data_IF_954304699379
#
_entry.id   IF_954304699379
#
_cell.length_a   1.000
_cell.length_b   1.000
_cell.length_c   1.000
_cell.angle_alpha   90.00
_cell.angle_beta   90.00
_cell.angle_gamma   90.00
#
_symmetry.space_group_name_H-M   'P 1'
#
loop_
_entity.id
_entity.type
_entity.pdbx_description
1 polymer ?
#
# COMPACT_ATOMS: atom_id res chain seq x y z
N UNK A 1 -16.57 6.71 27.14
CA UNK A 1 -15.16 6.71 26.53
C UNK A 1 -15.70 5.75 24.75
N UNK A 2 -15.89 6.75 24.05
CA UNK A 2 -16.17 5.54 23.06
C UNK A 2 -15.57 4.30 22.36
N UNK A 3 -16.00 2.90 21.93
CA UNK A 3 -14.96 2.23 22.26
C UNK A 3 -14.86 1.68 20.64
N UNK A 4 -13.22 1.70 20.06
CA UNK A 4 -13.00 1.39 18.72
C UNK A 4 -12.41 0.48 18.74
N UNK A 5 -12.91 0.05 18.00
CA UNK A 5 -11.90 -1.69 17.12
C UNK A 5 -11.43 -1.69 16.55
N UNK A 6 -10.00 -1.77 16.03
CA UNK A 6 -9.66 -1.82 14.42
C UNK A 6 -9.38 -3.67 14.41
N UNK A 7 -9.41 -4.19 13.37
CA UNK A 7 -9.22 -5.39 12.85
C UNK A 7 -8.16 -5.33 11.33
N UNK A 8 -7.52 -5.91 11.79
CA UNK A 8 -6.63 -6.33 10.08
C UNK A 8 -5.65 -7.38 10.25
N UNK A 9 -5.04 -8.38 9.66
CA UNK A 9 -4.22 -9.31 9.60
C UNK A 9 -3.36 -9.90 8.36
N UNK A 10 -3.17 -9.06 7.78
CA UNK A 10 -1.91 -8.75 6.79
C UNK A 10 -0.71 -7.75 6.90
N UNK A 11 0.56 -7.71 6.44
CA UNK A 11 1.38 -6.65 6.21
C UNK A 11 1.06 -5.17 5.93
N UNK A 12 0.42 -5.62 4.61
CA UNK A 12 -0.41 -4.22 3.92
C UNK A 12 -1.32 -3.70 4.55
N UNK A 13 -2.37 -4.47 5.29
CA UNK A 13 -3.53 -3.79 6.33
C UNK A 13 -2.71 -2.94 7.46
N UNK A 14 -2.07 -3.89 8.03
CA UNK A 14 -1.20 -3.15 9.47
C UNK A 14 -0.64 -1.34 8.67
N UNK A 15 0.38 -1.90 7.77
CA UNK A 15 0.80 -0.50 7.62
C UNK A 15 0.10 0.98 7.79
N UNK A 16 -0.75 0.49 6.86
CA UNK A 16 -2.00 1.51 6.96
C UNK A 16 -3.09 1.64 7.96
N UNK A 17 -3.05 0.67 8.86
CA UNK A 17 -3.93 0.67 9.87
C UNK A 17 -3.22 1.07 11.18
N UNK A 18 -2.04 0.64 11.24
CA UNK A 18 -1.08 1.23 12.85
C UNK A 18 -1.19 2.47 12.26
N UNK A 19 -0.75 3.45 11.97
CA UNK A 19 -0.87 4.84 12.08
C UNK A 19 -2.02 5.70 12.63
N UNK A 20 -3.14 5.11 12.06
CA UNK A 20 -4.38 5.26 12.53
C UNK A 20 -4.71 4.88 14.40
N UNK A 21 -4.17 3.38 14.09
CA UNK A 21 -4.30 3.35 15.87
C UNK A 21 -3.37 3.65 16.45
N UNK A 22 -2.01 4.41 15.82
CA UNK A 22 -1.61 5.15 16.70
C UNK A 22 -2.42 6.83 17.03
N UNK A 23 -2.89 7.47 16.24
CA UNK A 23 -3.88 8.70 16.13
C UNK A 23 -5.22 8.21 17.08
N UNK A 24 -5.97 7.30 17.14
CA UNK A 24 -6.83 6.94 17.80
C UNK A 24 -5.89 6.88 19.66
N UNK A 25 -4.93 6.28 19.87
CA UNK A 25 -4.49 6.57 21.20
C UNK A 25 -4.75 7.97 21.87
N UNK A 26 -4.26 9.00 21.02
CA UNK A 26 -3.99 10.03 21.28
C UNK A 26 -5.20 10.53 21.67
N UNK A 27 -6.48 10.41 21.77
CA UNK A 27 -7.79 10.91 22.07
C UNK A 27 -8.56 9.98 23.42
N UNK A 28 -8.19 11.47 24.42
CA UNK A 28 -8.48 11.03 25.46
C UNK A 28 -10.13 10.38 25.64
N UNK A 29 -11.08 10.86 24.61
CA UNK A 29 -12.21 10.30 24.76
C UNK A 29 -12.57 9.23 23.93
N UNK A 30 -11.70 8.42 23.39
CA UNK A 30 -11.81 6.73 23.34
C UNK A 30 -10.53 6.01 23.66
N UNK A 31 -11.53 5.06 23.47
CA UNK A 31 -10.22 3.45 23.98
C UNK A 31 -10.59 2.60 22.27
N UNK A 32 -9.43 3.15 22.49
CA UNK A 32 -8.77 2.07 21.15
C UNK A 32 -8.35 0.80 21.48
N UNK A 33 -8.73 -0.40 20.80
CA UNK A 33 -8.69 -1.59 20.78
C UNK A 33 -8.09 -2.16 19.64
N UNK A 34 -6.91 -2.97 19.86
CA UNK A 34 -6.40 -3.58 18.68
C UNK A 34 -6.42 -5.36 18.24
N UNK A 35 -6.99 -5.81 17.34
CA UNK A 35 -7.25 -7.41 16.87
C UNK A 35 -6.95 -7.20 16.16
N UNK A 36 -5.63 -8.60 16.09
CA UNK A 36 -4.81 -9.15 14.25
C UNK A 36 -5.59 -10.27 14.60
N UNK A 37 -5.80 -10.26 12.80
CA UNK A 37 -6.28 -12.11 12.77
C UNK A 37 -4.67 -13.08 12.26
N UNK A 38 -3.83 -12.78 12.56
CA UNK A 38 -2.39 -13.06 12.35
C UNK A 38 -2.52 -14.06 10.87
N UNK A 39 -3.26 -14.20 9.78
CA UNK A 39 -2.80 -14.38 8.55
C UNK A 39 -1.52 -14.71 7.89
N UNK A 40 -0.63 -13.42 8.22
CA UNK A 40 0.73 -13.71 7.69
C UNK A 40 1.71 -13.35 9.20
N UNK A 41 1.98 -14.09 9.73
CA UNK A 41 1.77 -13.56 11.57
C UNK A 41 3.68 -13.11 11.66
N UNK A 42 4.73 -13.47 11.00
CA UNK A 42 6.13 -13.04 10.85
C UNK A 42 5.73 -11.45 10.25
N UNK A 43 5.63 -11.23 9.18
CA UNK A 43 6.04 -10.34 8.14
C UNK A 43 4.61 -9.28 9.18
N UNK A 44 3.54 -9.50 9.69
CA UNK A 44 2.88 -8.61 10.66
C UNK A 44 3.71 -8.13 11.73
N UNK A 45 4.36 -9.21 12.49
CA UNK A 45 4.62 -8.57 13.87
C UNK A 45 6.06 -7.52 13.46
N UNK A 46 6.59 -7.33 12.24
CA UNK A 46 7.24 -6.83 11.92
C UNK A 46 6.76 -5.36 11.75
N UNK A 47 5.31 -5.07 11.27
CA UNK A 47 5.44 -3.80 10.76
C UNK A 47 4.59 -3.32 12.50
N UNK A 48 3.81 -4.21 13.29
CA UNK A 48 3.55 -4.04 14.87
C UNK A 48 4.78 -3.11 15.55
N UNK A 49 5.59 -4.15 15.22
CA UNK A 49 7.48 -3.52 16.10
C UNK A 49 7.56 -2.40 15.70
N UNK A 50 7.41 -1.62 14.23
CA UNK A 50 7.97 -0.79 13.73
C UNK A 50 6.85 0.74 13.99
N UNK A 51 5.67 0.58 14.49
CA UNK A 51 4.55 1.40 14.93
C UNK A 51 4.82 1.32 16.23
N UNK A 52 5.45 0.06 17.15
CA UNK A 52 4.92 0.09 18.60
C UNK A 52 3.54 -0.24 18.51
N UNK A 53 3.11 -0.58 18.28
CA UNK A 53 1.80 -1.13 18.20
C UNK A 53 1.25 -2.77 18.94
N UNK A 54 1.04 -3.07 19.84
CA UNK A 54 0.60 -3.87 21.08
C UNK A 54 -1.04 -4.54 20.71
N UNK A 55 -0.90 -5.39 19.94
CA UNK A 55 -2.31 -6.12 19.72
C UNK A 55 -3.03 -6.47 21.04
N UNK A 56 -4.10 -6.39 21.70
CA UNK A 56 -4.99 -6.38 22.65
C UNK A 56 -5.41 -7.98 22.28
N UNK A 57 -5.82 -8.45 21.17
CA UNK A 57 -6.57 -9.54 20.77
C UNK A 57 -5.58 -10.06 19.58
N UNK A 58 -5.66 -11.19 19.67
CA UNK A 58 -4.31 -12.16 18.64
C UNK A 58 -5.92 -12.92 17.92
N UNK A 59 -6.03 -13.57 16.99
CA UNK A 59 -7.00 -14.70 16.54
C UNK A 59 -6.27 -16.23 16.31
N UNK A 60 -4.80 -15.85 15.08
CA UNK A 60 -4.14 -16.62 15.38
C UNK A 60 -4.82 -17.97 14.48
N UNK A 61 -4.71 -17.41 13.30
CA UNK A 61 -5.23 -17.96 12.16
C UNK A 61 -4.75 -19.01 11.23
N UNK A 62 -3.39 -18.40 11.28
CA UNK A 62 -2.46 -18.91 10.42
C UNK A 62 -2.26 -20.37 10.60
N UNK A 63 -2.09 -21.04 9.16
CA UNK A 63 -1.90 -22.51 9.09
C UNK A 63 -1.08 -22.59 8.00
N UNK A 64 -0.21 -23.36 7.67
CA UNK A 64 0.04 -23.83 6.19
C UNK A 64 -1.32 -23.97 4.94
N UNK A 65 -1.25 -23.88 4.39
CA UNK A 65 -1.98 -24.34 2.76
C UNK A 65 -3.34 -24.31 3.07
N UNK A 66 -3.64 -23.21 3.60
CA UNK A 66 -5.32 -22.73 3.86
C UNK A 66 -5.56 -22.28 2.58
N UNK A 67 -7.06 -22.48 2.54
CA UNK A 67 -8.13 -22.22 1.76
C UNK A 67 -8.60 -20.83 2.13
N UNK A 68 -9.24 -20.45 1.07
CA UNK A 68 -10.58 -19.45 1.53
C UNK A 68 -11.68 -19.69 2.63
N UNK A 69 -11.79 -21.34 2.32
CA UNK A 69 -13.02 -21.58 3.46
C UNK A 69 -12.73 -21.24 4.39
N UNK A 70 -10.61 -22.06 4.55
CA UNK A 70 -10.82 -22.13 6.06
C UNK A 70 -10.32 -21.00 6.51
N UNK A 71 -9.62 -20.09 5.90
CA UNK A 71 -9.51 -18.49 6.57
C UNK A 71 -11.01 -17.79 7.12
N UNK A 72 -11.98 -18.11 6.01
CA UNK A 72 -12.71 -17.61 6.35
C UNK A 72 -13.67 -17.66 7.59
N UNK A 73 -13.75 -19.27 7.48
CA UNK A 73 -14.54 -20.11 8.97
C UNK A 73 -13.50 -19.92 10.35
N UNK A 74 -12.43 -19.41 9.90
CA UNK A 74 -11.51 -19.13 11.41
C UNK A 74 -11.46 -18.14 12.39
N UNK A 75 -12.04 -16.76 10.73
CA UNK A 75 -11.82 -15.75 11.10
C UNK A 75 -13.20 -15.47 11.96
N UNK A 76 -14.41 -15.75 11.08
CA UNK A 76 -15.85 -15.75 11.51
C UNK A 76 -16.29 -16.14 12.81
N UNK A 77 -15.65 -17.72 13.22
CA UNK A 77 -15.96 -18.22 14.60
C UNK A 77 -14.90 -17.54 15.91
N UNK A 78 -13.35 -17.07 15.35
CA UNK A 78 -12.59 -16.85 16.33
C UNK A 78 -13.33 -14.93 16.91
N UNK A 79 -13.48 -14.09 15.97
CA UNK A 79 -13.86 -12.53 16.33
C UNK A 79 -15.50 -12.74 16.79
N UNK A 80 -16.26 -13.45 16.44
CA UNK A 80 -17.48 -13.66 17.15
C UNK A 80 -17.00 -13.64 18.89
N UNK A 81 -16.17 -14.60 19.60
CA UNK A 81 -16.09 -14.34 21.22
C UNK A 81 -15.42 -12.79 21.21
N UNK A 82 -14.48 -12.23 20.66
CA UNK A 82 -13.59 -11.31 20.81
C UNK A 82 -14.71 -9.80 20.70
N UNK A 83 -15.88 -9.96 19.66
CA UNK A 83 -16.79 -8.87 19.40
C UNK A 83 -17.84 -8.43 20.39
N UNK A 84 -18.49 -9.97 20.96
CA UNK A 84 -19.22 -9.68 22.03
C UNK A 84 -18.66 -9.80 23.67
N UNK A 85 -17.29 -10.21 23.53
CA UNK A 85 -16.83 -9.55 24.98
C UNK A 85 -16.52 -8.11 24.87
N UNK A 86 -15.58 -7.59 23.88
CA UNK A 86 -15.50 -5.85 23.60
C UNK A 86 -16.79 -5.35 23.77
N UNK A 87 -17.85 -5.15 22.78
CA UNK A 87 -18.93 -4.70 22.95
C UNK A 87 -18.40 -3.04 22.38
N UNK A 88 -17.72 -3.33 21.09
CA UNK A 88 -17.36 -1.93 20.11
C UNK A 88 -18.36 -0.87 19.70
N UNK A 89 -18.10 0.47 19.78
CA UNK A 89 -19.38 1.06 19.56
C UNK A 89 -19.02 1.16 17.70
N UNK A 90 -17.67 1.28 17.50
CA UNK A 90 -17.30 0.89 16.00
C UNK A 90 -16.49 0.21 15.59
N UNK A 91 -16.29 -0.90 15.08
CA UNK A 91 -15.79 -1.51 14.20
C UNK A 91 -14.23 -0.96 12.92
N UNK A 92 -13.24 -0.65 13.42
CA UNK A 92 -12.91 -0.71 11.81
C UNK A 92 -12.15 -1.41 11.10
N UNK A 93 -12.15 -1.67 9.61
CA UNK A 93 -11.66 -2.73 8.72
C UNK A 93 -11.05 -1.62 7.61
N UNK A 94 -10.07 -2.51 7.04
CA UNK A 94 -9.27 -2.09 5.90
C UNK A 94 -9.19 -2.56 4.79
N UNK A 95 -9.67 -2.03 3.53
CA UNK A 95 -9.45 -2.64 2.19
C UNK A 95 -10.39 -3.79 1.73
N UNK A 96 -9.65 -4.67 1.02
CA UNK A 96 -10.51 -5.52 0.54
C UNK A 96 -9.84 -7.13 0.92
N UNK A 97 -9.06 -7.79 2.10
CA UNK A 97 -8.81 -9.15 2.53
C UNK A 97 -9.98 -10.16 2.80
N UNK A 98 -9.71 -11.27 3.15
CA UNK A 98 -10.72 -11.60 3.54
C UNK A 98 -10.77 -11.13 5.08
N UNK A 99 -10.08 -10.70 5.73
CA UNK A 99 -10.10 -10.66 7.26
C UNK A 99 -11.11 -9.16 7.65
N UNK A 100 -10.93 -8.64 6.29
CA UNK A 100 -11.93 -7.48 6.24
C UNK A 100 -13.10 -7.67 5.70
N UNK A 101 -13.46 -8.74 5.02
CA UNK A 101 -15.02 -8.53 4.78
C UNK A 101 -16.14 -10.05 5.51
N UNK A 102 -15.03 -10.75 6.36
CA UNK A 102 -15.39 -11.51 7.40
C UNK A 102 -15.57 -11.23 8.59
N UNK A 103 -14.55 -10.28 9.33
CA UNK A 103 -15.09 -9.04 10.34
C UNK A 103 -16.44 -8.20 10.41
N UNK A 104 -16.51 -7.40 9.10
CA UNK A 104 -17.42 -6.83 7.87
C UNK A 104 -18.87 -7.36 8.41
N UNK A 105 -18.62 -8.93 8.02
CA UNK A 105 -19.96 -9.64 8.30
C UNK A 105 -20.26 -9.41 9.57
N UNK A 106 -19.15 -10.40 10.65
CA UNK A 106 -19.36 -10.75 11.80
C UNK A 106 -20.01 -9.45 12.51
N UNK A 107 -19.79 -8.20 12.25
CA UNK A 107 -20.23 -6.99 13.14
C UNK A 107 -21.78 -7.02 12.22
N UNK A 108 -22.02 -7.26 11.29
CA UNK A 108 -23.59 -7.14 10.70
C UNK A 108 -24.98 -7.68 11.34
N UNK A 109 -23.88 -9.30 11.59
CA UNK A 109 -24.98 -10.72 12.34
C UNK A 109 -24.65 -9.83 13.95
N UNK A 110 -24.17 -8.96 14.43
CA UNK A 110 -24.47 -8.41 15.49
C UNK A 110 -24.65 -6.69 15.96
N UNK A 111 -25.33 -6.50 14.70
CA UNK A 111 -25.17 -4.65 14.79
C UNK A 111 -24.36 -3.94 15.19
N UNK A 112 -22.86 -4.39 14.86
CA UNK A 112 -21.96 -3.54 15.23
C UNK A 112 -21.86 -2.25 14.24
N UNK A 113 -21.88 -1.12 14.08
CA UNK A 113 -21.47 -0.01 12.64
C UNK A 113 -19.83 -0.80 12.86
N UNK A 114 -19.95 -0.63 11.58
CA UNK A 114 -18.47 -0.81 10.73
C UNK A 114 -18.53 0.48 9.54
N UNK A 115 -16.73 1.09 9.97
CA UNK A 115 -15.89 1.48 9.22
C UNK A 115 -14.97 1.36 8.26
N UNK A 116 -15.41 1.23 6.69
CA UNK A 116 -14.58 1.15 5.75
C UNK A 116 -13.62 2.06 5.50
N UNK A 117 -11.81 1.74 6.00
CA UNK A 117 -11.27 2.34 5.65
C UNK A 117 -10.36 1.79 4.11
N UNK A 118 -10.36 2.90 3.47
CA UNK A 118 -9.66 2.60 1.98
C UNK A 118 -11.02 1.94 1.18
N UNK A 119 -11.78 2.80 1.35
CA UNK A 119 -13.70 2.55 1.13
C UNK A 119 -13.71 2.59 -0.23
N UNK A 120 -14.34 2.21 -1.66
CA UNK A 120 -15.08 2.84 -2.70
C UNK A 120 -13.72 2.39 -3.87
N UNK A 121 -12.67 2.03 -3.95
CA UNK A 121 -11.72 1.62 -4.77
C UNK A 121 -12.52 0.15 -5.83
N UNK A 122 -13.04 0.32 -7.05
CA UNK A 122 -13.03 -0.91 -7.81
C UNK A 122 -12.57 -0.88 -9.27
N UNK A 123 -12.46 -2.09 -9.44
CA UNK A 123 -12.32 -2.76 -10.78
C UNK A 123 -13.89 -3.01 -11.52
N UNK A 124 -14.73 -3.44 -10.74
CA UNK A 124 -16.22 -4.02 -11.14
C UNK A 124 -16.37 -5.08 -11.87
N UNK A 125 -15.30 -5.71 -11.84
CA UNK A 125 -14.86 -7.31 -12.21
C UNK A 125 -15.00 -7.93 -10.84
N UNK A 126 -15.87 -8.88 -10.28
CA UNK A 126 -15.81 -9.77 -8.79
C UNK A 126 -14.97 -10.43 -9.06
N UNK A 127 -14.15 -11.13 -10.17
CA UNK A 127 -12.88 -12.13 -10.61
C UNK A 127 -12.00 -11.13 -10.89
N UNK A 128 -11.42 -9.96 -10.96
CA UNK A 128 -10.40 -9.58 -10.90
C UNK A 128 -10.16 -7.95 -9.81
N UNK A 129 -8.94 -7.89 -9.26
CA UNK A 129 -8.74 -9.01 -8.72
C UNK A 129 -9.65 -9.89 -7.89
N UNK A 130 -8.75 -11.20 -7.22
CA UNK A 130 -9.80 -11.94 -6.71
C UNK A 130 -9.01 -12.94 -5.41
N UNK A 131 -10.12 -12.81 -4.37
CA UNK A 131 -11.37 -12.14 -4.10
C UNK A 131 -11.50 -10.55 -3.39
N UNK A 132 -10.80 -10.35 -3.87
CA UNK A 132 -10.62 -8.62 -3.51
C UNK A 132 -11.91 -7.54 -3.79
N UNK A 133 -11.78 -7.44 -5.27
CA UNK A 133 -13.34 -6.59 -5.80
C UNK A 133 -14.20 -7.32 -5.17
N UNK A 134 -14.76 -8.82 -4.62
CA UNK A 134 -16.08 -9.20 -4.12
C UNK A 134 -15.90 -8.73 -3.03
N UNK A 135 -14.99 -9.03 -2.37
CA UNK A 135 -14.75 -8.50 -1.18
C UNK A 135 -15.35 -7.23 -0.54
N UNK A 136 -14.75 -6.02 -1.25
CA UNK A 136 -14.19 -4.76 -1.23
C UNK A 136 -15.97 -4.21 -1.17
N UNK A 137 -16.64 -4.53 -2.09
CA UNK A 137 -18.01 -4.54 -2.33
C UNK A 137 -18.91 -4.78 -1.60
N UNK A 138 -18.91 -6.03 -1.13
CA UNK A 138 -19.63 -6.54 -0.44
C UNK A 138 -19.50 -5.80 1.13
N UNK A 139 -18.26 -5.20 1.82
CA UNK A 139 -18.38 -4.51 2.85
C UNK A 139 -18.30 -3.39 2.91
N UNK A 140 -18.93 -2.58 1.83
CA UNK A 140 -19.46 -1.20 1.33
C UNK A 140 -20.89 -1.35 1.65
N UNK A 141 -21.24 -2.78 1.03
CA UNK A 141 -23.13 -3.11 1.50
C UNK A 141 -22.88 -2.66 3.02
N UNK A 142 -22.37 -3.13 4.13
CA UNK A 142 -22.48 -3.26 5.72
C UNK A 142 -21.65 -2.06 6.22
N UNK A 143 -21.05 -1.11 5.71
CA UNK A 143 -20.53 -0.04 5.99
C UNK A 143 -21.17 1.11 6.68
N UNK A 144 -21.06 1.50 7.83
CA UNK A 144 -21.75 2.84 8.21
C UNK A 144 -21.35 4.11 7.96
N UNK A 145 -19.94 3.74 7.96
CA UNK A 145 -18.41 4.65 7.40
C UNK A 145 -17.86 4.38 6.40
N UNK A 146 -17.69 5.12 5.10
CA UNK A 146 -17.19 4.49 4.33
C UNK A 146 -16.06 5.56 4.44
N UNK A 147 -14.78 5.39 4.54
CA UNK A 147 -13.39 6.33 4.09
C UNK A 147 -12.79 6.31 3.16
N UNK A 148 -13.30 6.81 1.86
CA UNK A 148 -12.51 6.87 0.35
C UNK A 148 -11.33 7.77 0.51
N UNK A 149 -10.33 7.09 -0.27
CA UNK A 149 -9.20 7.56 -0.16
C UNK A 149 -8.85 8.77 -1.14
N UNK A 150 -9.95 8.53 -2.59
CA UNK A 150 -9.66 9.82 -3.70
C UNK A 150 -11.31 10.29 -3.85
N UNK A 151 -11.60 11.42 -4.28
CA UNK A 151 -12.64 11.61 -5.29
C UNK A 151 -13.45 10.63 -6.20
N UNK A 152 -12.76 9.80 -6.36
CA UNK A 152 -13.27 8.81 -7.69
C UNK A 152 -13.88 7.92 -6.34
N UNK A 153 -12.73 7.78 -5.57
CA UNK A 153 -13.13 6.35 -4.72
C UNK A 153 -14.82 6.59 -4.32
N UNK A 154 -15.22 8.14 -3.78
CA UNK A 154 -15.97 8.41 -3.35
C UNK A 154 -17.38 8.38 -4.24
N UNK A 155 -17.09 8.82 -5.73
CA UNK A 155 -18.08 8.75 -6.74
C UNK A 155 -18.52 7.43 -7.11
N UNK A 156 -17.58 6.50 -6.88
CA UNK A 156 -17.88 4.82 -7.12
C UNK A 156 -18.94 4.78 -6.14
N UNK A 157 -18.69 5.20 -4.71
CA UNK A 157 -19.66 4.81 -3.58
C UNK A 157 -21.26 5.34 -4.15
N UNK A 158 -20.81 6.56 -4.55
CA UNK A 158 -22.32 7.50 -5.04
C UNK A 158 -22.83 6.55 -5.71
N UNK A 159 -22.28 6.15 -7.16
CA UNK A 159 -22.73 5.05 -8.29
C UNK A 159 -23.60 4.16 -7.99
N UNK A 160 -23.46 3.42 -6.66
CA UNK A 160 -23.42 2.23 -5.81
C UNK A 160 -25.13 2.57 -4.98
N UNK A 161 -25.32 4.11 -4.81
CA UNK A 161 -26.60 4.01 -4.08
C UNK A 161 -26.31 4.42 -2.88
N UNK A 162 -24.75 4.49 -2.16
CA UNK A 162 -24.29 4.86 -0.86
C UNK A 162 -24.28 6.44 -0.41
N UNK A 163 -25.21 6.81 0.72
CA UNK A 163 -25.62 8.11 1.31
C UNK A 163 -24.50 9.02 1.15
N UNK A 164 -24.53 10.09 0.74
CA UNK A 164 -23.64 11.28 1.00
C UNK A 164 -22.75 11.26 1.94
N UNK A 165 -23.89 11.68 3.27
CA UNK A 165 -23.20 11.53 4.51
C UNK A 165 -22.49 10.19 5.12
N UNK A 166 -22.66 8.83 4.76
CA UNK A 166 -22.04 7.93 5.31
C UNK A 166 -20.46 7.79 4.23
N UNK A 167 -20.30 8.93 3.40
CA UNK A 167 -19.18 9.03 2.57
C UNK A 167 -18.26 9.91 2.87
N UNK A 168 -16.57 9.77 3.20
CA UNK A 168 -15.42 10.65 3.76
C UNK A 168 -14.49 10.20 2.93
N UNK A 169 -14.06 11.96 2.35
CA UNK A 169 -12.62 11.57 1.48
C UNK A 169 -11.73 11.82 2.68
N UNK A 170 -11.27 11.35 2.54
CA UNK A 170 -9.70 10.84 3.86
C UNK A 170 -8.56 11.45 3.46
N UNK A 171 -8.09 10.91 2.36
CA UNK A 171 -7.10 10.67 1.71
C UNK A 171 -6.34 8.82 1.74
N UNK A 172 -5.64 8.53 1.85
CA UNK A 172 -4.62 7.00 2.14
C UNK A 172 -3.81 7.33 3.08
N UNK A 173 -3.98 5.94 4.20
CA UNK A 173 -3.32 5.75 5.47
C UNK A 173 -1.98 5.68 4.83
N UNK A 174 -1.89 4.64 3.97
CA UNK A 174 -0.53 4.76 3.59
C UNK A 174 0.71 5.86 3.51
N UNK A 175 -0.08 6.97 3.06
CA UNK A 175 0.67 8.23 3.36
C UNK A 175 1.18 8.68 4.40
N UNK A 176 -0.23 8.57 5.78
CA UNK A 176 0.23 9.00 7.19
C UNK A 176 1.11 7.83 7.70
N UNK A 177 1.62 6.70 7.05
CA UNK A 177 2.67 5.72 7.87
C UNK A 177 3.99 5.86 7.44
N UNK A 178 4.10 6.87 6.18
CA UNK A 178 5.28 7.55 5.65
C UNK A 178 5.98 8.54 6.89
N UNK A 179 5.22 9.27 7.65
CA UNK A 179 5.74 10.28 8.54
C UNK A 179 6.11 9.61 9.86
N UNK A 180 5.69 8.19 10.07
CA UNK A 180 6.24 7.58 11.08
C UNK A 180 7.83 6.84 10.62
N UNK A 181 7.84 6.03 9.56
CA UNK A 181 8.53 4.73 8.94
C UNK A 181 10.09 6.06 8.19
N UNK A 182 9.95 7.26 7.64
CA UNK A 182 10.78 7.62 7.21
C UNK A 182 11.43 8.91 8.43
N UNK A 183 12.77 8.65 8.45
CA UNK A 183 13.35 9.38 9.61
C UNK A 183 14.64 9.82 8.99
N UNK A 184 14.95 10.90 9.26
CA UNK A 184 16.12 12.15 8.33
C UNK A 184 17.83 11.12 9.01
N UNK A 185 17.76 10.86 10.29
CA UNK A 185 18.94 10.08 10.71
C UNK A 185 19.13 8.54 10.28
N UNK A 186 18.24 8.11 9.55
CA UNK A 186 18.15 6.48 8.74
C UNK A 186 19.26 6.50 8.13
N UNK A 187 20.15 5.50 8.20
CA UNK A 187 21.37 4.88 7.54
C UNK A 187 21.00 3.47 7.15
N UNK A 188 22.05 3.36 6.02
CA UNK A 188 21.88 1.87 5.32
C UNK A 188 23.21 1.67 4.68
N UNK A 189 24.12 0.69 4.61
CA UNK A 189 24.75 0.81 4.01
C UNK A 189 24.63 0.74 2.35
N UNK A 190 23.48 0.27 1.68
CA UNK A 190 23.27 0.43 0.39
C UNK A 190 22.99 2.24 0.13
N UNK A 191 22.18 2.59 0.85
CA UNK A 191 22.19 4.22 0.48
C UNK A 191 23.62 5.01 0.90
N UNK A 192 24.63 4.86 1.81
CA UNK A 192 26.00 4.74 1.41
C UNK A 192 26.70 4.37 0.34
N UNK A 193 26.51 3.58 0.18
CA UNK A 193 26.95 2.67 -1.39
C UNK A 193 26.51 4.02 -2.65
N UNK A 194 24.93 4.36 -2.30
CA UNK A 194 24.34 5.31 -3.74
C UNK A 194 24.65 6.78 -3.49
N UNK A 195 25.77 7.44 -2.29
CA UNK A 195 25.83 8.42 -2.11
C UNK A 195 26.49 9.58 -3.23
N UNK A 196 25.92 10.51 -3.17
CA UNK A 196 26.37 11.43 -4.46
C UNK A 196 26.24 10.83 -5.68
N UNK A 197 25.22 9.80 -5.92
CA UNK A 197 25.11 9.29 -7.37
C UNK A 197 22.79 10.17 -7.08
N UNK A 198 22.83 9.65 -8.46
CA UNK A 198 21.31 9.41 -8.39
C UNK A 198 20.86 8.30 -8.58
N UNK A 199 20.26 8.31 -6.91
CA UNK A 199 19.21 6.80 -7.18
C UNK A 199 18.43 6.54 -7.59
N UNK A 200 18.38 4.97 -8.06
CA UNK A 200 16.94 4.53 -8.47
C UNK A 200 16.33 3.82 -8.06
N UNK A 201 15.39 3.56 -7.39
CA UNK A 201 14.95 2.36 -6.74
C UNK A 201 13.94 1.75 -7.63
N UNK A 202 14.23 0.37 -7.32
CA UNK A 202 13.49 -0.58 -8.94
C UNK A 202 12.76 -1.56 -8.10
N UNK A 203 11.29 -1.49 -8.54
CA UNK A 203 10.72 -2.71 -8.23
C UNK A 203 9.62 -3.52 -9.17
N UNK A 204 9.94 -4.70 -9.28
CA UNK A 204 9.38 -5.19 -10.49
C UNK A 204 8.79 -6.80 -9.98
N UNK A 205 7.83 -7.50 -9.95
CA UNK A 205 7.44 -8.51 -9.81
C UNK A 205 6.00 -9.18 -10.16
N UNK A 206 5.53 -8.42 -10.60
CA UNK A 206 4.08 -8.97 -11.16
C UNK A 206 4.12 -10.05 -11.98
N UNK A 207 3.52 -11.03 -11.81
CA UNK A 207 3.06 -12.16 -12.84
C UNK A 207 2.47 -12.33 -13.92
N UNK A 208 2.09 -10.69 -13.90
CA UNK A 208 1.46 -10.47 -15.66
C UNK A 208 2.50 -10.14 -16.50
N UNK A 209 4.20 -9.32 -15.93
CA UNK A 209 5.31 -8.76 -16.39
C UNK A 209 6.04 -10.28 -16.33
N UNK A 210 6.12 -11.32 -16.01
CA UNK A 210 6.96 -12.49 -16.23
C UNK A 210 7.36 -12.79 -17.95
N UNK A 211 8.72 -13.17 -18.02
CA UNK A 211 9.27 -13.91 -19.21
C UNK A 211 9.04 -12.65 -20.12
N UNK A 212 9.17 -11.95 -21.75
CA UNK A 212 9.46 -11.18 -22.33
C UNK A 212 9.72 -9.60 -21.63
N UNK A 213 7.85 -9.32 -21.12
CA UNK A 213 7.81 -7.98 -20.58
C UNK A 213 8.96 -7.65 -19.63
N UNK A 214 9.43 -8.23 -18.61
CA UNK A 214 10.01 -8.06 -17.63
C UNK A 214 11.22 -8.04 -18.28
N UNK A 215 11.79 -8.93 -19.55
CA UNK A 215 13.17 -8.76 -19.97
C UNK A 215 13.33 -6.86 -20.69
N UNK A 216 12.29 -6.74 -21.05
CA UNK A 216 12.43 -5.22 -21.76
C UNK A 216 12.33 -4.65 -20.98
N UNK A 217 11.87 -4.21 -19.59
CA UNK A 217 12.24 -3.60 -18.79
C UNK A 217 13.33 -3.81 -18.18
N UNK A 218 13.88 -4.77 -18.13
CA UNK A 218 15.77 -4.68 -17.43
C UNK A 218 16.63 -4.36 -18.39
N UNK A 219 16.45 -4.65 -19.74
CA UNK A 219 17.13 -4.10 -20.74
C UNK A 219 17.19 -2.87 -20.92
N UNK A 220 15.74 -1.79 -21.14
CA UNK A 220 15.53 -0.84 -21.02
C UNK A 220 16.42 0.36 -19.86
N UNK A 221 16.46 0.00 -18.61
CA UNK A 221 17.13 0.08 -17.26
C UNK A 221 18.42 -0.15 -17.77
N UNK A 222 18.92 -1.63 -18.02
CA UNK A 222 20.79 -0.99 -18.57
C UNK A 222 21.27 -0.34 -19.36
N UNK A 223 20.30 -0.27 -20.42
CA UNK A 223 20.70 0.42 -21.76
C UNK A 223 20.56 2.32 -21.30
N UNK A 224 20.11 2.82 -20.36
CA UNK A 224 19.96 3.89 -19.72
C UNK A 224 21.44 4.10 -18.39
N UNK A 225 21.64 3.02 -17.93
CA UNK A 225 22.80 2.83 -16.81
C UNK A 225 24.18 3.06 -17.77
N UNK A 226 23.74 2.27 -18.90
CA UNK A 226 24.91 2.68 -19.70
C UNK A 226 25.33 3.62 -20.51
N UNK A 227 24.66 4.62 -20.77
CA UNK A 227 24.84 5.86 -20.51
C UNK A 227 24.67 7.46 -19.56
N UNK A 228 24.21 7.05 -18.38
CA UNK A 228 24.28 7.74 -17.69
C UNK A 228 25.52 7.51 -15.84
N UNK A 229 26.42 7.32 -16.06
CA UNK A 229 27.45 7.29 -15.16
C UNK A 229 27.19 7.61 -13.94
N UNK A 230 26.80 8.63 -13.59
CA UNK A 230 26.08 8.98 -12.51
C UNK A 230 24.72 8.51 -12.07
N UNK A 231 24.30 7.71 -12.11
CA UNK A 231 22.80 7.40 -11.97
C UNK A 231 23.94 5.83 -11.20
N UNK A 232 22.66 5.15 -10.24
CA UNK A 232 22.75 4.38 -9.10
C UNK A 232 21.73 3.86 -9.19
N UNK A 233 21.38 2.29 -9.47
CA UNK A 233 20.46 1.95 -9.02
C UNK A 233 20.26 0.82 -7.79
N UNK A 234 19.39 0.52 -6.92
CA UNK A 234 19.01 -1.06 -5.94
C UNK A 234 17.56 -1.46 -6.01
N UNK A 235 17.82 -2.75 -6.12
CA UNK A 235 16.34 -3.62 -6.59
C UNK A 235 16.32 -4.68 -5.27
N UNK A 236 15.16 -3.92 -4.84
CA UNK A 236 15.23 -5.06 -3.86
C UNK A 236 14.04 -5.87 -3.93
N UNK A 237 14.81 -7.47 -4.38
CA UNK A 237 14.11 -8.44 -5.78
C UNK A 237 13.17 -9.23 -4.62
N UNK A 238 12.25 -9.29 -5.54
CA UNK A 238 10.96 -10.32 -4.84
C UNK A 238 12.01 -11.74 -4.63
N UNK A 239 11.58 -12.72 -4.18
CA UNK A 239 11.54 -14.33 -4.09
C UNK A 239 11.39 -14.74 -4.79
N UNK A 240 10.55 -14.29 -6.01
CA UNK A 240 9.84 -15.68 -6.95
C UNK A 240 11.02 -15.78 -7.97
N UNK A 241 12.01 -17.09 -7.70
CA UNK A 241 12.71 -17.49 -8.92
C UNK A 241 13.30 -17.20 -10.18
N UNK A 242 12.13 -16.70 -11.01
CA UNK A 242 11.68 -16.75 -12.20
C UNK A 242 12.37 -14.84 -12.34
N UNK A 243 11.92 -14.31 -11.36
CA UNK A 243 12.17 -12.54 -11.50
C UNK A 243 13.81 -12.77 -11.01
N UNK A 244 14.21 -13.74 -10.62
CA UNK A 244 15.86 -13.75 -9.98
C UNK A 244 16.70 -14.47 -10.83
N UNK A 245 16.08 -15.12 -11.94
CA UNK A 245 16.76 -15.39 -12.88
C UNK A 245 16.93 -14.31 -13.76
N UNK A 246 15.57 -13.77 -14.00
CA UNK A 246 15.85 -12.59 -15.02
C UNK A 246 16.56 -11.42 -14.62
N UNK A 247 16.73 -11.22 -13.34
CA UNK A 247 17.42 -10.07 -13.02
C UNK A 247 18.59 -10.41 -13.37
N UNK A 248 18.92 -11.62 -13.08
CA UNK A 248 20.51 -11.99 -12.79
C UNK A 248 21.34 -12.10 -14.34
N UNK A 249 20.84 -12.90 -15.13
CA UNK A 249 20.40 -12.43 -16.67
C UNK A 249 21.10 -11.22 -17.15
N UNK A 250 20.42 -10.15 -17.19
CA UNK A 250 20.43 -8.87 -17.80
C UNK A 250 20.58 -8.40 -16.88
N UNK A 251 20.69 -7.60 -15.50
CA UNK A 251 21.22 -6.42 -14.40
C UNK A 251 22.43 -6.95 -14.04
N UNK A 252 22.36 -8.80 -13.53
CA UNK A 252 23.78 -8.68 -13.29
C UNK A 252 24.94 -8.40 -13.75
N UNK A 253 26.20 -8.38 -12.96
CA UNK A 253 27.42 -7.69 -13.43
C UNK A 253 27.73 -6.54 -13.42
N UNK A 254 26.91 -5.31 -13.74
CA UNK A 254 26.80 -3.86 -13.63
C UNK A 254 27.19 -3.86 -11.93
N UNK A 255 28.23 -3.28 -11.81
CA UNK A 255 28.69 -2.29 -10.49
C UNK A 255 27.41 -1.26 -9.60
N UNK A 256 26.90 -0.75 -10.96
CA UNK A 256 26.24 0.48 -10.26
C UNK A 256 24.59 -0.16 -9.83
N UNK A 257 24.14 -1.41 -9.80
CA UNK A 257 22.88 -2.06 -10.06
C UNK A 257 22.93 -2.82 -8.70
N UNK A 258 22.83 -2.82 -7.88
CA UNK A 258 22.57 -3.29 -6.28
C UNK A 258 21.72 -3.84 -6.53
N UNK A 259 21.26 -5.36 -6.48
CA UNK A 259 20.33 -6.36 -6.19
C UNK A 259 20.63 -7.14 -5.18
N UNK A 260 19.25 -6.51 -3.97
CA UNK A 260 19.33 -7.03 -2.70
C UNK A 260 18.66 -8.10 -2.14
N UNK A 261 17.64 -8.17 -1.00
CA UNK A 261 16.98 -8.94 -0.50
C UNK A 261 16.00 -8.68 -0.19
N UNK A 262 15.08 -8.60 0.32
CA UNK A 262 13.87 -7.52 0.30
C UNK A 262 13.83 -6.90 1.12
N UNK A 263 13.30 -5.51 0.88
CA UNK A 263 13.36 -5.23 2.70
C UNK A 263 12.15 -4.36 3.40
N UNK A 264 12.26 -4.79 4.24
CA UNK A 264 11.19 -4.51 5.15
C UNK A 264 10.73 -3.30 5.11
N UNK A 265 9.65 -2.68 5.84
CA UNK A 265 8.70 -1.37 5.34
C UNK A 265 9.29 -0.36 5.50
N UNK A 266 10.19 -0.13 6.88
CA UNK A 266 10.47 0.81 7.49
C UNK A 266 12.19 1.05 6.51
N UNK A 267 12.85 0.10 6.28
CA UNK A 267 13.89 0.67 5.48
C UNK A 267 13.37 0.74 3.97
N UNK A 268 11.98 0.08 3.76
CA UNK A 268 11.75 0.45 2.31
C UNK A 268 11.21 1.86 1.98
N UNK A 269 10.59 2.13 3.13
CA UNK A 269 10.36 3.66 2.90
C UNK A 269 11.26 4.88 2.83
N UNK A 270 12.27 4.46 3.62
CA UNK A 270 13.32 5.11 3.66
C UNK A 270 14.46 5.23 2.47
N UNK A 271 14.43 4.37 1.66
CA UNK A 271 15.19 4.05 -0.02
C UNK A 271 14.24 4.61 -0.89
N UNK A 272 12.99 4.79 -0.78
CA UNK A 272 11.91 5.26 -1.46
C UNK A 272 11.65 6.94 -1.00
N UNK A 273 12.45 7.59 -0.21
CA UNK A 273 12.31 8.71 0.11
C UNK A 273 13.57 9.45 -0.24
N UNK A 274 14.91 8.58 -0.29
CA UNK A 274 16.19 8.80 -0.36
C UNK A 274 16.16 8.61 -2.04
N UNK A 275 15.32 8.39 -2.78
CA UNK A 275 15.61 7.44 -4.74
C UNK A 275 15.42 9.07 -5.00
N UNK A 276 15.79 9.63 -6.14
CA UNK A 276 15.72 10.17 -7.28
C UNK A 276 14.51 9.95 -8.31
N UNK A 277 14.39 8.44 -8.47
CA UNK A 277 13.13 8.16 -9.34
C UNK A 277 12.63 6.70 -8.80
N UNK A 278 11.58 6.34 -9.40
CA UNK A 278 11.25 5.37 -8.98
C UNK A 278 10.57 4.35 -10.44
N UNK A 279 11.11 3.29 -10.76
CA UNK A 279 10.50 2.20 -11.94
C UNK A 279 9.97 1.36 -11.18
N UNK A 280 8.85 1.10 -11.32
CA UNK A 280 7.58 0.19 -10.63
C UNK A 280 6.23 -0.60 -11.19
N UNK A 281 6.13 -1.89 -10.65
CA UNK A 281 4.88 -2.68 -10.99
C UNK A 281 4.12 -2.27 -9.82
N UNK A 282 4.27 -2.09 -8.84
CA UNK A 282 3.29 -2.00 -7.92
C UNK A 282 2.30 -1.10 -7.44
N UNK A 283 1.04 -1.37 -6.92
CA UNK A 283 0.21 -0.73 -6.98
C UNK A 283 0.44 0.50 -5.75
N UNK A 284 0.87 0.08 -4.93
CA UNK A 284 1.42 0.74 -3.19
C UNK A 284 2.22 1.97 -4.04
N UNK A 285 3.54 1.46 -4.26
CA UNK A 285 4.41 3.13 -4.85
C UNK A 285 3.78 3.79 -5.35
N UNK A 286 2.90 3.55 -6.43
CA UNK A 286 2.05 4.74 -6.81
C UNK A 286 1.39 5.54 -6.31
N UNK A 287 1.12 5.11 -4.84
CA UNK A 287 0.21 6.45 -3.90
C UNK A 287 1.41 6.80 -3.08
N UNK A 288 2.42 6.35 -2.59
CA UNK A 288 3.53 6.61 -1.62
C UNK A 288 4.55 7.39 -1.83
N UNK A 289 4.81 6.91 -3.09
CA UNK A 289 6.09 7.89 -3.63
C UNK A 289 6.00 9.25 -3.93
N UNK A 290 4.74 9.41 -4.82
CA UNK A 290 4.20 11.00 -5.10
C UNK A 290 4.35 11.44 -3.86
N UNK A 291 4.12 11.07 -3.05
CA UNK A 291 3.90 11.60 -1.12
C UNK A 291 5.07 12.08 -0.67
N UNK A 292 6.53 11.67 -1.70
CA UNK A 292 7.68 12.17 -1.00
C UNK A 292 8.57 12.70 -2.48
N UNK A 293 7.21 13.48 -3.30
CA UNK A 293 8.50 14.15 -4.43
C UNK A 293 8.94 13.69 -5.10
N UNK A 294 8.52 11.97 -4.83
CA UNK A 294 9.42 11.46 -5.89
C UNK A 294 8.62 10.97 -7.51
N UNK A 295 9.33 11.34 -8.73
CA UNK A 295 7.92 11.16 -9.94
C UNK A 295 8.94 8.94 -10.23
N UNK A 296 7.52 8.58 -10.26
CA UNK A 296 7.19 7.41 -10.59
C UNK A 296 6.98 6.79 -11.90
N UNK A 297 7.84 6.10 -12.88
CA UNK A 297 7.60 5.50 -14.31
C UNK A 297 7.14 4.29 -13.55
N UNK A 298 5.59 4.10 -14.44
CA UNK A 298 5.15 2.64 -14.15
C UNK A 298 4.74 1.65 -15.30
N UNK A 299 5.84 0.35 -15.47
CA UNK A 299 6.16 -0.30 -15.99
C UNK A 299 5.29 -1.40 -16.06
N UNK A 300 3.89 -1.25 -16.31
CA UNK A 300 2.41 -1.89 -16.44
C UNK A 300 1.87 -1.08 -17.91
N UNK A 301 1.08 -2.18 -18.40
CA UNK A 301 -0.11 -1.52 -19.30
C UNK A 301 -1.31 -1.01 -19.15
N UNK A 302 -1.54 -1.13 -18.11
CA UNK A 302 -2.97 -0.56 -17.05
C UNK A 302 -2.22 -0.76 -15.54
N UNK A 303 -3.09 0.59 -14.93
CA UNK A 303 -3.26 0.86 -13.12
C UNK A 303 -4.31 0.80 -12.71
N UNK A 304 -4.73 0.68 -11.53
CA UNK A 304 -6.14 0.62 -11.00
C UNK A 304 -6.14 2.25 -10.63
N UNK A 305 -4.48 2.71 -10.41
CA UNK A 305 -4.65 4.00 -10.33
C UNK A 305 -4.41 5.33 -11.14
N UNK A 306 -5.44 5.71 -11.96
CA UNK A 306 -5.55 6.86 -13.16
C UNK A 306 -5.51 8.25 -12.86
N UNK A 307 -5.83 8.34 -11.18
CA UNK A 307 -5.58 9.69 -10.82
C UNK A 307 -4.07 10.30 -10.62
N UNK A 308 -3.36 9.34 -9.99
CA UNK A 308 -1.66 9.81 -9.82
C UNK A 308 -1.52 9.88 -11.58
N UNK A 309 -1.86 9.49 -12.74
CA UNK A 309 -1.63 9.51 -13.68
C UNK A 309 -1.87 11.18 -14.61
N UNK A 310 -3.70 11.42 -14.09
CA UNK A 310 -4.27 12.48 -14.76
C UNK A 310 -3.42 13.87 -13.48
N UNK A 311 -2.91 13.19 -12.59
CA UNK A 311 -2.14 14.72 -11.72
C UNK A 311 -0.96 14.68 -12.27
N UNK A 312 -0.43 13.98 -12.95
CA UNK A 312 0.85 14.19 -13.24
C UNK A 312 2.12 13.79 -12.54
N UNK A 313 1.76 12.57 -11.00
CA UNK A 313 2.45 12.43 -10.32
C UNK A 313 2.98 10.98 -11.08
N UNK A 314 2.60 10.11 -11.72
CA UNK A 314 2.62 8.71 -12.25
C UNK A 314 2.74 9.08 -13.76
N UNK A 315 4.26 8.62 -14.33
CA UNK A 315 4.05 8.44 -15.64
C UNK A 315 3.36 6.94 -16.20
N UNK A 316 2.56 6.04 -17.00
CA UNK A 316 2.54 4.65 -17.40
C UNK A 316 3.20 4.72 -18.63
N UNK A 317 4.19 3.39 -18.54
CA UNK A 317 5.45 3.46 -19.72
C UNK A 317 5.18 1.88 -20.04
N UNK A 318 4.00 0.86 -19.96
CA UNK A 318 4.19 0.23 -20.28
C UNK A 318 5.07 -0.85 -20.06
N UNK A 319 5.39 -1.73 -21.43
CA UNK A 319 6.14 -3.08 -20.65
C UNK A 319 6.98 -3.21 -21.56
N UNK A 320 7.07 -2.19 -22.66
CA UNK A 320 7.72 -1.93 -23.93
C UNK A 320 9.41 -1.51 -23.93
N UNK A 321 10.18 -2.05 -24.45
CA UNK A 321 11.92 -1.25 -23.88
C UNK A 321 12.28 -0.20 -24.46
N UNK A 322 11.45 0.41 -24.92
CA UNK A 322 12.04 1.87 -26.22
C UNK A 322 11.11 3.10 -25.31
N UNK A 323 9.73 2.38 -25.11
CA UNK A 323 9.45 3.45 -24.08
C UNK A 323 9.55 3.91 -22.75
N UNK A 324 10.03 2.57 -22.03
CA UNK A 324 10.79 2.65 -20.86
C UNK A 324 12.18 3.62 -20.40
N UNK A 325 12.36 2.97 -21.90
CA UNK A 325 13.71 3.95 -22.20
C UNK A 325 13.75 5.28 -21.98
N UNK A 326 13.08 5.31 -23.14
CA UNK A 326 13.29 7.39 -23.97
C UNK A 326 12.17 7.78 -22.24
N UNK A 327 11.47 7.09 -21.61
CA UNK A 327 10.28 8.14 -20.49
C UNK A 327 12.10 8.32 -19.43
N UNK A 328 12.41 7.65 -19.06
CA UNK A 328 13.38 6.98 -18.32
C UNK A 328 14.69 8.68 -18.33
N UNK A 329 14.96 7.99 -19.68
CA UNK A 329 16.38 9.29 -19.90
C UNK A 329 15.56 10.48 -19.97
N UNK A 330 14.45 10.56 -20.31
CA UNK A 330 13.86 12.13 -20.12
C UNK A 330 14.23 12.69 -18.86
N UNK A 331 13.39 12.01 -17.93
CA UNK A 331 13.52 12.35 -16.75
C UNK A 331 15.13 12.41 -16.04
N UNK A 332 15.80 12.18 -16.15
CA UNK A 332 17.36 12.11 -15.90
C UNK A 332 17.46 13.31 -16.70
N UNK A 333 17.39 13.99 -18.01
CA UNK A 333 17.95 14.91 -18.65
C UNK A 333 17.53 16.00 -18.86
N UNK A 334 16.06 16.02 -18.39
CA UNK A 334 14.71 17.22 -18.77
C UNK A 334 14.29 17.29 -16.78
N UNK A 335 15.18 18.57 -16.83
CA UNK A 335 14.97 18.71 -15.61
C UNK A 335 13.58 19.43 -14.77
N UNK A 336 13.16 20.32 -16.17
CA UNK A 336 11.54 20.78 -15.98
C UNK A 336 10.27 19.38 -16.26
N UNK A 337 10.52 18.40 -17.01
CA UNK A 337 9.94 17.18 -16.86
C UNK A 337 9.94 16.28 -15.28
N UNK A 338 10.83 16.45 -14.91
CA UNK A 338 11.23 15.67 -13.74
C UNK A 338 10.48 16.93 -12.37
N UNK A 339 10.90 17.76 -12.66
CA UNK A 339 10.18 19.06 -11.69
C UNK A 339 8.55 19.19 -11.60
N UNK A 340 8.51 19.23 -12.99
CA UNK A 340 6.73 18.67 -12.82
C UNK A 340 6.13 18.04 -12.16
N UNK A 341 6.55 16.27 -12.52
CA UNK A 341 6.26 15.19 -11.61
C UNK A 341 6.34 15.57 -10.53
N UNK A 342 7.91 15.98 -9.76
CA UNK A 342 8.20 15.67 -8.23
C UNK A 342 6.93 16.70 -7.51
N UNK A 343 7.01 17.93 -8.06
CA UNK A 343 5.85 18.59 -7.43
C UNK A 343 4.29 18.62 -7.80
N UNK A 344 4.31 17.89 -8.48
CA UNK A 344 2.66 17.54 -8.31
C UNK A 344 1.77 17.25 -7.04
N UNK A 345 1.04 17.66 -6.94
CA UNK A 345 -0.23 17.19 -6.05
C UNK A 345 -0.39 15.83 -5.76
N UNK A 346 -0.51 15.21 -4.84
CA UNK A 346 -0.58 13.77 -4.91
C UNK A 346 -2.30 13.65 -4.32
N UNK A 347 -3.15 12.94 -5.37
CA UNK A 347 -4.09 12.89 -5.39
C UNK A 347 -4.68 12.25 -3.94
N UNK A 348 -3.67 11.09 -3.56
CA UNK A 348 -3.98 10.29 -2.86
C UNK A 348 -4.04 10.55 -1.28
N UNK A 349 -3.45 12.26 -1.29
CA UNK A 349 -3.92 12.28 0.30
C UNK A 349 -2.16 13.07 0.65
N UNK A 350 -2.16 13.83 1.46
CA UNK A 350 -1.36 14.64 2.73
C UNK A 350 -0.58 14.06 3.37
N UNK A 351 -1.10 13.00 3.91
CA UNK A 351 -0.71 12.46 5.31
C UNK A 351 -1.70 12.73 6.66
N UNK A 352 -2.13 13.52 6.47
CA UNK A 352 -3.88 13.57 7.16
C UNK A 352 -4.73 12.78 7.71
N UNK A 353 -4.49 11.36 6.94
CA UNK A 353 -5.97 10.94 6.49
C UNK A 353 -6.38 10.08 8.19
N UNK A 354 -5.46 9.47 8.49
CA UNK A 354 -5.79 9.37 10.11
C UNK A 354 -6.49 9.86 11.02
N UNK A 355 -5.82 11.58 11.04
CA UNK A 355 -6.30 12.60 11.74
C UNK A 355 -7.65 12.63 11.38
N UNK A 356 -8.10 12.59 10.14
CA UNK A 356 -9.78 13.23 9.83
C UNK A 356 -10.50 11.78 9.60
N UNK A 357 -9.96 10.55 9.63
CA UNK A 357 -10.93 9.27 10.50
C UNK A 357 -11.19 9.39 11.71
N UNK A 358 -9.74 9.78 12.70
CA UNK A 358 -10.13 10.22 14.11
C UNK A 358 -10.83 11.08 14.27
N UNK A 359 -11.27 12.00 13.67
CA UNK A 359 -12.13 13.47 13.98
C UNK A 359 -13.30 13.21 14.12
N UNK A 360 -13.82 12.57 12.61
CA UNK A 360 -15.09 12.13 11.95
C UNK A 360 -15.62 10.95 13.34
N UNK A 361 -15.10 10.36 13.69
CA UNK A 361 -15.10 9.30 14.60
C UNK A 361 -15.66 9.40 16.04
N UNK A 362 -14.96 10.67 16.71
CA UNK A 362 -14.99 11.48 17.62
C UNK A 362 -16.10 12.50 17.87
N UNK A 363 -16.41 13.11 16.83
CA UNK A 363 -17.40 14.12 16.72
C UNK A 363 -18.75 13.84 16.79
N UNK A 364 -18.89 12.58 16.73
CA UNK A 364 -20.30 11.69 16.58
C UNK A 364 -20.63 11.15 17.87
#
# INVERSE_FOLDING_TARGET
>A
MKKIMLVFGTRPEAIKMCPLVNELKTRDNVQTIVCVTGQHRQMLDQVLDAFHVVPDYDLSIMKEKQTLFDITTNILSRIREVLETVKADVVLVHGDTSTTFVTALACFYLQIPVGHVEAGLRTYNIYSPYPEEFNRQAVGIVSRYNFAPTELSKQNLLNEGKRPESIYVTGNTAIDALKTTVREDYTHPELSWAEGSRLILITAHRRENLGEPMKNMFRAIRRVMDEHPDVKAIYPIHMNPLVRQTADEILGGEERIHIIEPLEVLDFHNFLARSYLILTDSGGIQEEAPSLGKPVLVMRDTTERPEGIAAGTLKLVGTDEDVIYRSFKELLENETEYKCMSTASNPYGDGFACKRIADILTNE
#
